data_IF_222851193301
#
_entry.id   IF_222851193301
#
_cell.length_a   1.000
_cell.length_b   1.000
_cell.length_c   1.000
_cell.angle_alpha   90.00
_cell.angle_beta   90.00
_cell.angle_gamma   90.00
#
_symmetry.space_group_name_H-M   'P 1'
#
loop_
_entity.id
_entity.type
_entity.pdbx_description
1 polymer ?
#
# COMPACT_ATOMS: atom_id res chain seq x y z
N UNK A 1 0.46 -41.94 26.62
CA UNK A 1 0.37 -41.40 25.47
C UNK A 1 0.68 -39.75 25.30
N UNK A 2 1.45 -39.40 25.02
CA UNK A 2 1.68 -37.49 25.57
C UNK A 2 1.63 -36.92 24.13
N UNK A 3 0.44 -35.21 23.93
CA UNK A 3 0.48 -34.57 22.65
C UNK A 3 1.39 -33.81 22.84
N UNK A 4 2.53 -33.58 22.02
CA UNK A 4 3.32 -32.59 21.20
C UNK A 4 2.43 -31.70 21.09
N UNK A 5 2.04 -30.94 21.41
CA UNK A 5 1.61 -29.39 20.36
C UNK A 5 2.75 -28.97 20.41
N UNK A 6 3.33 -28.56 19.07
CA UNK A 6 4.23 -27.91 18.81
C UNK A 6 3.83 -26.08 18.94
N UNK A 7 4.61 -25.57 20.03
CA UNK A 7 4.48 -24.07 19.99
C UNK A 7 4.81 -23.73 18.62
N UNK A 8 3.71 -22.62 18.36
CA UNK A 8 4.11 -21.74 16.85
C UNK A 8 4.78 -20.42 17.01
N UNK A 9 5.71 -19.84 16.78
CA UNK A 9 6.24 -19.06 16.66
C UNK A 9 5.40 -18.10 15.75
N UNK A 10 5.05 -16.54 15.49
CA UNK A 10 4.56 -15.83 14.55
C UNK A 10 5.48 -14.68 14.50
N UNK A 11 5.86 -14.82 13.03
CA UNK A 11 6.70 -13.82 12.45
C UNK A 11 6.21 -13.26 11.14
N UNK A 12 5.77 -11.76 11.60
CA UNK A 12 5.50 -10.55 10.38
C UNK A 12 6.59 -10.37 9.61
N UNK A 13 6.86 -10.45 8.88
CA UNK A 13 7.70 -9.19 7.63
C UNK A 13 7.40 -8.15 6.84
N UNK A 14 7.59 -6.94 6.77
CA UNK A 14 6.56 -5.62 6.50
C UNK A 14 7.94 -5.53 5.56
N UNK A 15 7.49 -5.25 4.40
CA UNK A 15 8.45 -4.23 3.35
C UNK A 15 7.90 -3.05 2.92
N UNK A 16 8.81 -2.07 2.58
CA UNK A 16 8.77 -0.94 1.95
C UNK A 16 10.13 -0.87 0.45
N UNK A 17 9.91 -0.60 -0.51
CA UNK A 17 10.71 -0.48 -1.62
C UNK A 17 10.38 1.49 -2.06
N UNK A 18 11.43 2.14 -1.68
CA UNK A 18 11.69 2.95 -2.14
C UNK A 18 13.24 3.50 -3.46
N UNK A 19 12.51 3.77 -4.79
CA UNK A 19 13.60 3.80 -5.47
C UNK A 19 13.13 5.41 -6.32
N UNK A 20 14.27 6.19 -6.03
CA UNK A 20 15.08 7.37 -6.54
C UNK A 20 16.61 7.21 -6.97
N UNK A 21 16.50 6.73 -8.27
CA UNK A 21 17.57 6.19 -8.92
C UNK A 21 18.48 7.73 -9.41
N UNK A 22 19.79 7.73 -8.87
CA UNK A 22 20.62 8.51 -9.27
C UNK A 22 21.66 8.33 -8.08
N UNK A 23 22.99 6.86 -8.61
CA UNK A 23 24.56 7.31 -8.13
C UNK A 23 25.42 6.52 -9.04
N UNK A 24 25.50 6.91 -9.63
CA UNK A 24 26.74 6.44 -10.38
C UNK A 24 28.13 5.61 -9.64
N UNK A 25 28.53 4.76 -9.85
CA UNK A 25 29.37 4.12 -8.90
C UNK A 25 30.98 4.66 -8.99
N UNK A 26 31.45 4.98 -8.62
CA UNK A 26 33.01 5.18 -8.43
C UNK A 26 33.49 4.79 -6.98
N UNK A 27 33.87 3.52 -6.85
CA UNK A 27 34.37 2.78 -5.52
C UNK A 27 35.95 2.75 -6.01
N UNK A 28 36.48 3.05 -4.53
CA UNK A 28 38.14 3.35 -4.06
C UNK A 28 38.31 2.62 -2.72
N UNK A 29 38.81 1.70 -2.40
CA UNK A 29 39.20 0.99 -1.30
C UNK A 29 39.37 1.65 0.13
N UNK A 30 39.08 1.82 1.61
CA UNK A 30 39.29 2.04 2.87
C UNK A 30 40.67 1.78 3.48
N UNK A 31 41.36 2.75 3.82
CA UNK A 31 42.13 2.36 4.49
C UNK A 31 42.17 3.12 6.23
N UNK A 32 42.42 2.14 7.18
CA UNK A 32 42.27 2.87 8.49
C UNK A 32 44.07 3.02 9.11
N UNK A 33 43.60 4.29 9.71
CA UNK A 33 45.20 5.07 10.37
C UNK A 33 44.61 5.48 11.55
N UNK A 34 45.35 5.01 12.95
CA UNK A 34 45.51 5.96 14.45
C UNK A 34 46.31 5.47 15.34
N UNK A 35 46.76 6.34 16.34
CA UNK A 35 46.49 7.02 16.82
C UNK A 35 47.52 7.75 17.14
N UNK A 36 47.48 8.99 17.36
CA UNK A 36 48.59 9.95 18.33
C UNK A 36 48.20 11.74 18.10
N UNK A 37 48.34 12.39 19.26
CA UNK A 37 48.56 12.21 20.52
C UNK A 37 47.82 13.47 21.28
N UNK A 38 48.51 13.21 22.63
CA UNK A 38 48.73 14.71 23.82
C UNK A 38 47.21 15.49 24.05
N UNK A 39 47.46 16.40 25.36
CA UNK A 39 46.33 16.67 26.03
C UNK A 39 46.47 17.60 26.87
N UNK A 40 46.10 18.28 27.64
CA UNK A 40 45.05 19.33 27.87
C UNK A 40 44.85 21.13 28.79
N UNK A 41 44.46 21.62 28.23
CA UNK A 41 43.62 22.97 28.91
C UNK A 41 42.88 24.02 27.99
N UNK A 42 42.42 24.72 28.56
CA UNK A 42 41.90 25.04 30.21
C UNK A 42 40.38 25.82 30.21
N UNK A 43 39.90 25.26 31.58
CA UNK A 43 38.85 26.35 32.40
C UNK A 43 37.60 27.41 31.71
N UNK A 44 36.79 27.01 32.12
CA UNK A 44 35.14 27.96 32.77
C UNK A 44 35.98 29.53 33.42
N UNK A 45 34.94 30.36 33.51
CA UNK A 45 33.52 30.15 33.37
C UNK A 45 33.13 31.81 32.93
N UNK A 46 31.95 32.69 33.53
CA UNK A 46 30.42 32.65 33.24
C UNK A 46 29.98 34.21 32.97
N UNK A 47 28.87 34.11 32.56
CA UNK A 47 27.29 35.57 32.92
C UNK A 47 27.28 36.17 32.07
N UNK A 48 25.97 37.23 31.73
CA UNK A 48 25.77 38.12 31.56
C UNK A 48 25.45 38.05 29.52
N UNK A 49 24.16 39.22 29.39
CA UNK A 49 22.83 39.58 29.79
C UNK A 49 22.13 39.83 28.50
N UNK A 50 21.30 40.78 28.54
CA UNK A 50 19.94 41.26 27.61
C UNK A 50 20.14 42.40 27.07
N UNK A 51 19.79 43.11 26.00
CA UNK A 51 18.72 43.14 24.64
C UNK A 51 18.82 44.46 23.92
N UNK A 52 18.34 44.62 22.66
CA UNK A 52 17.45 44.03 21.62
C UNK A 52 17.75 43.61 20.22
N UNK A 53 16.73 43.37 19.79
CA UNK A 53 16.32 43.00 18.12
C UNK A 53 16.98 44.16 17.43
N UNK A 54 17.65 43.80 15.79
CA UNK A 54 17.28 44.36 14.75
C UNK A 54 17.62 43.79 13.43
N UNK A 55 17.50 43.42 12.46
CA UNK A 55 17.92 42.70 11.30
C UNK A 55 18.41 43.90 10.10
N UNK A 56 19.26 43.52 9.51
CA UNK A 56 18.48 43.21 7.69
C UNK A 56 19.12 41.68 7.07
N UNK A 57 18.52 41.86 6.14
CA UNK A 57 18.81 40.48 4.91
C UNK A 57 19.80 40.75 4.44
N UNK A 58 20.68 39.24 4.30
CA UNK A 58 21.69 39.56 3.03
C UNK A 58 21.02 38.85 1.65
N UNK A 59 21.28 38.96 0.73
CA UNK A 59 20.84 38.40 -0.30
C UNK A 59 21.40 36.67 -0.74
N UNK A 60 20.92 35.72 -1.07
CA UNK A 60 21.03 34.80 -0.86
C UNK A 60 21.61 34.47 -2.47
N UNK A 61 22.99 33.86 -2.49
CA UNK A 61 23.77 33.51 -3.68
C UNK A 61 23.08 31.80 -4.45
N UNK A 62 22.46 31.96 -5.28
CA UNK A 62 21.98 30.90 -6.16
C UNK A 62 22.90 30.68 -7.20
N UNK A 63 23.42 29.19 -7.07
CA UNK A 63 24.38 28.31 -8.21
C UNK A 63 23.78 27.92 -9.67
N UNK A 64 24.16 28.90 -9.94
CA UNK A 64 23.24 28.46 -12.08
C UNK A 64 24.07 27.19 -11.97
N UNK A 65 22.92 26.40 -12.69
CA UNK A 65 23.94 25.18 -13.37
C UNK A 65 23.19 25.17 -14.72
N UNK A 66 24.06 25.54 -15.89
CA UNK A 66 23.70 25.66 -17.38
C UNK A 66 23.90 23.97 -17.37
N UNK A 67 22.63 23.83 -18.34
CA UNK A 67 22.15 22.44 -18.85
C UNK A 67 22.08 22.28 -20.51
N UNK A 68 23.30 21.45 -21.02
CA UNK A 68 23.59 21.25 -22.23
C UNK A 68 22.68 21.18 -22.92
N UNK A 69 22.27 21.03 -23.85
CA UNK A 69 20.80 20.11 -24.73
C UNK A 69 21.08 18.84 -25.07
N UNK A 70 20.16 17.82 -24.52
CA UNK A 70 19.78 16.41 -25.05
C UNK A 70 19.94 15.90 -26.46
N UNK A 71 20.13 15.12 -27.48
CA UNK A 71 20.52 15.22 -28.36
C UNK A 71 18.76 14.56 -29.00
N UNK A 72 18.77 14.69 -30.11
CA UNK A 72 17.26 14.34 -30.99
C UNK A 72 17.43 12.94 -31.71
N UNK A 73 16.97 11.79 -31.03
CA UNK A 73 16.87 10.84 -32.39
C UNK A 73 15.61 10.74 -33.06
N UNK A 74 15.46 11.25 -33.77
CA UNK A 74 14.49 10.55 -35.00
C UNK A 74 14.25 9.47 -35.86
N UNK A 75 12.66 8.53 -35.51
CA UNK A 75 12.68 7.51 -35.98
C UNK A 75 12.52 7.67 -37.35
N UNK A 76 13.42 6.88 -38.00
CA UNK A 76 13.08 6.26 -39.67
C UNK A 76 12.18 5.51 -39.47
N UNK A 77 11.31 5.51 -40.20
CA UNK A 77 10.22 3.95 -40.90
C UNK A 77 10.41 3.93 -42.21
N UNK A 78 11.00 3.00 -42.57
CA UNK A 78 10.86 2.15 -43.91
C UNK A 78 9.40 1.74 -44.55
N UNK A 79 8.91 2.42 -45.51
CA UNK A 79 7.84 1.49 -46.23
C UNK A 79 8.42 0.73 -47.58
N UNK A 80 7.74 -0.78 -47.57
CA UNK A 80 8.39 -1.53 -48.71
C UNK A 80 7.07 -1.08 -49.37
N UNK A 81 7.09 -0.27 -50.31
CA UNK A 81 6.39 0.13 -51.46
C UNK A 81 6.34 -1.36 -52.96
N UNK A 82 5.31 -1.90 -53.42
CA UNK A 82 5.62 -2.78 -54.40
C UNK A 82 4.34 -2.79 -55.49
N UNK A 83 4.33 -2.89 -56.41
CA UNK A 83 2.97 -2.29 -57.15
C UNK A 83 3.09 -3.44 -58.53
N UNK A 84 1.74 -4.02 -58.82
CA UNK A 84 1.38 -4.29 -60.12
C UNK A 84 2.23 -5.83 -60.90
N UNK A 85 0.88 -6.74 -61.39
CA UNK A 85 0.50 -7.28 -62.25
C UNK A 85 1.17 -6.81 -63.48
N UNK A 86 0.80 -7.79 -64.90
CA UNK A 86 -0.25 -9.16 -64.58
C UNK A 86 1.48 -10.25 -66.06
N UNK A 87 0.48 -11.24 -65.66
CA UNK A 87 0.41 -11.94 -67.00
C UNK A 87 -0.47 -13.51 -66.99
N UNK A 88 -1.00 -13.96 -68.17
CA UNK A 88 -1.99 -15.24 -67.91
C UNK A 88 -1.35 -16.08 -69.49
N UNK A 89 -1.95 -17.67 -69.04
CA UNK A 89 -2.16 -18.46 -70.45
C UNK A 89 -2.93 -19.47 -70.00
N UNK A 90 -4.23 -19.83 -70.80
CA UNK A 90 -5.19 -21.18 -70.85
C UNK A 90 -5.23 -22.10 -70.78
N UNK A 91 -6.21 -22.93 -70.15
CA UNK A 91 -6.59 -24.24 -70.64
C UNK A 91 -7.97 -24.85 -70.11
N UNK A 92 -9.06 -25.08 -71.20
CA UNK A 92 -10.44 -24.94 -70.37
C UNK A 92 -10.71 -26.65 -69.84
N UNK A 93 -11.67 -26.78 -68.97
CA UNK A 93 -12.17 -28.40 -68.81
C UNK A 93 -13.90 -28.14 -68.43
N UNK A 94 -14.49 -28.75 -68.62
CA UNK A 94 -15.68 -29.03 -68.83
C UNK A 94 -16.61 -29.70 -67.89
N UNK A 95 -17.31 -29.17 -66.86
CA UNK A 95 -18.84 -29.34 -66.06
C UNK A 95 -18.80 -30.45 -64.99
N UNK A 96 -19.21 -30.45 -63.91
CA UNK A 96 -20.66 -30.77 -63.46
C UNK A 96 -21.02 -29.73 -62.70
N UNK A 97 -22.61 -30.00 -61.81
CA UNK A 97 -23.19 -28.70 -61.44
C UNK A 97 -22.92 -28.45 -60.16
N UNK A 98 -23.21 -27.41 -59.34
CA UNK A 98 -23.02 -27.08 -57.97
C UNK A 98 -23.51 -28.20 -56.31
N UNK A 99 -22.57 -29.03 -56.46
CA UNK A 99 -23.19 -29.41 -54.92
C UNK A 99 -23.20 -28.44 -53.64
N UNK A 100 -24.57 -28.50 -53.11
CA UNK A 100 -24.77 -27.45 -52.36
C UNK A 100 -23.46 -27.31 -50.90
N UNK A 101 -22.62 -26.61 -50.50
CA UNK A 101 -21.78 -26.51 -49.57
C UNK A 101 -22.69 -26.61 -48.18
N UNK A 102 -22.25 -27.35 -47.20
CA UNK A 102 -23.02 -27.77 -45.81
C UNK A 102 -23.11 -26.23 -45.02
N UNK A 103 -24.41 -25.77 -44.78
CA UNK A 103 -23.90 -24.38 -43.89
C UNK A 103 -23.91 -24.97 -42.65
N UNK A 104 -22.42 -24.16 -42.44
CA UNK A 104 -21.60 -24.17 -40.96
C UNK A 104 -22.60 -23.37 -40.09
N UNK A 105 -23.01 -24.39 -39.18
CA UNK A 105 -23.83 -23.92 -38.32
C UNK A 105 -23.17 -23.62 -37.33
N UNK A 106 -22.65 -21.98 -37.01
CA UNK A 106 -22.23 -21.62 -36.39
C UNK A 106 -22.97 -21.06 -35.13
N UNK A 107 -21.69 -22.26 -34.36
CA UNK A 107 -22.07 -22.28 -33.37
C UNK A 107 -21.74 -20.89 -31.89
N UNK A 108 -22.74 -20.45 -31.95
CA UNK A 108 -22.51 -18.74 -30.95
C UNK A 108 -21.94 -19.08 -29.75
N UNK A 109 -20.22 -18.98 -29.79
CA UNK A 109 -19.92 -19.09 -28.20
C UNK A 109 -20.23 -18.34 -27.72
N UNK A 110 -21.29 -19.33 -26.55
CA UNK A 110 -21.36 -18.06 -25.15
C UNK A 110 -20.61 -17.70 -24.99
N UNK A 111 -20.55 -16.11 -25.00
CA UNK A 111 -19.38 -15.39 -24.00
C UNK A 111 -19.49 -15.72 -22.78
N UNK A 112 -18.53 -16.00 -22.18
CA UNK A 112 -18.14 -16.41 -20.38
C UNK A 112 -18.65 -15.80 -19.63
N UNK A 113 -20.16 -15.73 -19.69
CA UNK A 113 -20.84 -14.64 -18.44
C UNK A 113 -20.62 -14.68 -17.08
N UNK A 114 -19.65 -13.53 -17.05
CA UNK A 114 -19.30 -13.46 -15.50
C UNK A 114 -20.23 -13.47 -14.46
N UNK A 115 -19.63 -13.60 -13.30
CA UNK A 115 -20.32 -14.07 -12.32
C UNK A 115 -21.51 -13.15 -12.15
N UNK A 116 -22.39 -13.68 -11.99
CA UNK A 116 -24.30 -12.04 -11.91
C UNK A 116 -24.48 -11.86 -10.25
N UNK A 117 -23.21 -10.78 -9.94
CA UNK A 117 -23.41 -9.82 -8.97
C UNK A 117 -24.56 -8.74 -9.28
N UNK A 118 -25.26 -8.43 -8.59
CA UNK A 118 -26.33 -7.10 -8.25
C UNK A 118 -25.32 -5.90 -8.47
N UNK A 119 -26.23 -4.56 -9.02
CA UNK A 119 -25.10 -3.69 -8.63
C UNK A 119 -25.22 -3.38 -7.56
N UNK A 120 -24.79 -2.69 -6.98
CA UNK A 120 -24.68 -2.34 -4.86
C UNK A 120 -24.28 -0.90 -4.91
N UNK A 121 -24.25 -0.08 -4.04
CA UNK A 121 -23.79 1.44 -3.63
C UNK A 121 -23.96 1.55 -2.06
N UNK A 122 -22.80 1.85 -1.32
CA UNK A 122 -23.08 2.10 0.03
C UNK A 122 -23.63 3.20 -0.07
N UNK A 123 -23.22 4.08 -0.78
CA UNK A 123 -24.38 5.83 -0.78
C UNK A 123 -22.78 6.67 -0.35
N UNK A 124 -21.94 5.86 0.06
CA UNK A 124 -20.47 7.28 0.08
C UNK A 124 -20.00 7.52 -0.94
N UNK A 125 -19.91 8.97 -1.17
CA UNK A 125 -19.34 9.22 -1.97
C UNK A 125 -17.92 10.20 -1.96
N UNK A 126 -16.59 9.67 -3.13
CA UNK A 126 -15.49 10.99 -2.71
C UNK A 126 -15.74 12.53 -2.28
N UNK A 127 -16.79 12.90 -2.86
CA UNK A 127 -17.57 14.50 -2.05
C UNK A 127 -19.21 13.70 -1.96
N UNK A 128 -19.49 14.14 -0.62
CA UNK A 128 -18.74 14.83 0.77
C UNK A 128 -17.79 13.86 1.31
N UNK A 129 -17.92 12.76 1.59
CA UNK A 129 -17.32 11.39 2.51
C UNK A 129 -15.82 11.05 2.38
N UNK A 130 -15.66 11.92 1.56
CA UNK A 130 -13.94 11.54 1.39
C UNK A 130 -13.27 13.27 1.93
N UNK A 131 -11.74 13.03 2.09
CA UNK A 131 -11.33 14.63 2.24
C UNK A 131 -11.13 15.07 1.45
N UNK A 132 -11.17 16.54 1.28
CA UNK A 132 -10.81 17.57 0.78
C UNK A 132 -9.37 17.56 -0.43
N UNK A 133 -8.29 17.14 0.15
CA UNK A 133 -7.29 17.11 0.79
C UNK A 133 -6.54 15.89 0.32
N UNK A 134 -5.36 15.90 -0.67
CA UNK A 134 -4.41 14.41 -1.11
C UNK A 134 -3.57 14.03 0.12
N UNK A 135 -3.68 12.45 0.18
CA UNK A 135 -2.68 11.93 0.54
C UNK A 135 -1.21 12.58 0.17
N UNK A 136 -0.68 12.56 1.81
CA UNK A 136 0.74 13.32 1.61
C UNK A 136 2.16 12.01 2.42
N UNK A 137 3.12 12.22 1.83
CA UNK A 137 4.57 11.37 2.16
C UNK A 137 4.94 12.63 3.19
N UNK A 138 5.83 12.43 3.87
CA UNK A 138 6.58 12.77 4.70
C UNK A 138 5.64 13.10 6.05
N UNK A 139 6.55 13.28 7.24
CA UNK A 139 6.07 13.15 8.92
C UNK A 139 6.49 14.38 9.22
N UNK A 140 5.29 14.10 10.20
CA UNK A 140 5.70 15.26 11.56
C UNK A 140 5.49 14.20 12.71
N UNK A 141 6.68 14.55 13.98
CA UNK A 141 6.49 13.74 14.87
C UNK A 141 5.00 13.64 15.91
N UNK A 142 4.69 15.00 15.80
CA UNK A 142 3.14 15.37 16.51
C UNK A 142 2.25 14.49 15.69
N UNK A 143 2.35 13.86 14.75
CA UNK A 143 1.25 12.99 14.26
C UNK A 143 1.11 11.44 15.00
N UNK A 144 1.88 11.04 15.23
CA UNK A 144 1.90 10.03 15.48
C UNK A 144 3.06 10.09 17.10
N UNK A 145 2.55 9.43 18.35
CA UNK A 145 2.89 9.39 19.53
C UNK A 145 3.18 8.68 20.02
N UNK A 146 3.90 8.36 21.56
CA UNK A 146 3.83 7.51 23.19
C UNK A 146 2.49 7.44 23.07
N UNK A 147 1.36 8.65 23.31
CA UNK A 147 0.06 8.07 23.92
C UNK A 147 -0.43 8.09 23.05
N UNK A 148 -0.56 7.90 21.59
CA UNK A 148 -1.30 6.96 20.68
C UNK A 148 -0.71 5.52 20.41
N UNK A 149 0.59 5.10 21.18
CA UNK A 149 1.04 3.71 21.19
C UNK A 149 0.29 3.27 22.34
N UNK A 150 0.00 3.84 23.34
CA UNK A 150 -0.14 3.39 24.45
C UNK A 150 -2.12 3.35 24.40
N UNK A 151 -2.86 4.22 23.27
CA UNK A 151 -4.28 3.61 22.76
C UNK A 151 -3.63 2.36 22.28
N UNK A 152 -3.19 2.03 21.43
CA UNK A 152 -2.80 0.54 21.06
C UNK A 152 -2.68 -0.25 21.00
N UNK A 153 -1.56 -0.53 22.21
CA UNK A 153 -0.53 -1.91 22.82
C UNK A 153 -1.25 -1.56 24.40
N UNK A 154 -1.36 -0.13 24.90
CA UNK A 154 -2.11 0.00 26.65
C UNK A 154 -0.29 0.14 27.02
N UNK A 155 -0.46 0.41 28.64
CA UNK A 155 0.69 1.20 29.52
C UNK A 155 1.91 0.48 29.86
N UNK A 156 1.11 -0.99 29.82
CA UNK A 156 2.09 -2.34 30.31
C UNK A 156 3.00 -2.95 28.89
N UNK A 157 2.61 -2.40 27.86
CA UNK A 157 3.40 -2.68 26.37
C UNK A 157 4.56 -1.68 26.34
N UNK A 158 3.78 -0.70 26.56
CA UNK A 158 4.73 0.91 26.02
C UNK A 158 5.39 1.69 26.75
N UNK A 159 5.39 1.32 28.42
CA UNK A 159 5.88 1.93 29.53
C UNK A 159 6.98 0.97 30.39
N UNK A 160 7.89 1.21 30.76
CA UNK A 160 8.83 1.06 32.01
C UNK A 160 8.34 1.76 33.19
N UNK A 161 7.68 2.83 33.36
CA UNK A 161 7.05 2.98 34.31
C UNK A 161 5.76 4.43 34.00
N UNK A 162 4.81 4.81 34.60
CA UNK A 162 4.02 5.50 34.29
C UNK A 162 3.90 6.91 35.03
N UNK A 163 4.50 6.35 36.37
CA UNK A 163 4.64 7.15 38.02
C UNK A 163 4.48 8.66 37.68
N UNK A 164 5.11 9.02 36.69
CA UNK A 164 5.80 10.79 36.42
C UNK A 164 5.40 10.90 34.84
N UNK A 165 4.34 10.26 34.10
CA UNK A 165 4.01 9.88 32.89
C UNK A 165 4.27 8.84 32.06
N UNK A 166 4.48 8.40 31.06
CA UNK A 166 4.83 7.14 30.48
C UNK A 166 6.42 7.18 30.21
N UNK A 167 7.71 6.66 30.95
CA UNK A 167 9.11 6.44 30.55
C UNK A 167 8.83 5.45 29.17
N UNK A 168 8.95 5.74 27.88
CA UNK A 168 8.87 4.65 27.34
C UNK A 168 10.00 3.41 26.92
N UNK A 169 9.52 2.03 26.48
CA UNK A 169 10.32 0.73 26.47
C UNK A 169 11.20 1.82 25.28
N UNK A 170 12.50 0.66 25.08
CA UNK A 170 13.23 1.09 23.70
C UNK A 170 12.74 0.38 22.65
N UNK A 171 11.72 -0.77 22.81
CA UNK A 171 11.00 -1.50 22.08
C UNK A 171 10.14 -0.53 21.15
N UNK A 172 9.60 -0.24 22.11
CA UNK A 172 8.24 0.84 21.79
C UNK A 172 8.91 2.48 21.22
N UNK A 173 10.25 2.88 21.81
CA UNK A 173 10.72 3.61 20.97
C UNK A 173 11.06 3.79 19.36
N UNK A 174 11.51 2.01 19.15
CA UNK A 174 11.74 1.72 17.68
C UNK A 174 10.49 1.41 16.91
N UNK A 175 9.67 1.07 17.38
CA UNK A 175 8.31 0.72 16.81
C UNK A 175 8.18 2.11 16.35
N UNK A 176 7.67 3.37 17.01
CA UNK A 176 7.57 4.36 16.92
C UNK A 176 8.61 5.53 15.67
N UNK A 177 9.62 4.80 15.98
CA UNK A 177 10.73 5.23 14.74
C UNK A 177 10.62 4.81 13.37
N UNK A 178 9.84 3.59 13.13
CA UNK A 178 9.72 2.84 12.37
C UNK A 178 8.53 2.76 12.02
N UNK A 179 7.32 3.33 12.49
CA UNK A 179 6.10 4.01 12.09
C UNK A 179 6.59 5.16 11.09
N UNK A 180 7.36 5.84 11.93
CA UNK A 180 7.91 7.23 11.46
C UNK A 180 8.44 7.10 10.03
N UNK A 181 9.40 6.33 9.38
CA UNK A 181 9.99 6.21 8.44
C UNK A 181 9.20 5.21 7.40
N UNK A 182 8.48 4.45 7.86
CA UNK A 182 7.39 3.57 6.90
C UNK A 182 5.80 5.04 6.44
N UNK A 183 5.48 5.88 7.35
CA UNK A 183 4.38 6.92 7.14
C UNK A 183 5.55 8.14 5.71
N UNK A 184 6.29 7.74 5.66
CA UNK A 184 7.45 9.03 4.65
C UNK A 184 6.90 8.84 3.59
N UNK A 185 6.39 6.99 3.01
CA UNK A 185 5.90 7.21 1.88
C UNK A 185 4.09 7.87 1.32
N UNK A 186 3.68 7.67 2.57
CA UNK A 186 2.47 8.51 2.53
C UNK A 186 1.54 8.04 3.68
N UNK A 187 -0.05 7.90 3.38
CA UNK A 187 -1.03 7.90 4.70
C UNK A 187 -2.27 7.04 4.01
N UNK A 188 -1.87 6.58 2.81
CA UNK A 188 -3.18 6.30 1.70
C UNK A 188 -4.37 5.55 2.76
N UNK A 189 -4.06 4.39 3.73
CA UNK A 189 -4.87 2.97 4.52
C UNK A 189 -5.48 4.02 5.68
N UNK A 190 -4.64 5.17 6.19
CA UNK A 190 -5.39 5.94 7.33
C UNK A 190 -6.56 6.66 6.59
N UNK A 191 -6.26 7.82 5.55
CA UNK A 191 -7.52 8.30 4.77
C UNK A 191 -8.37 7.26 4.75
N UNK A 192 -8.35 5.81 4.15
CA UNK A 192 -9.46 4.88 3.36
C UNK A 192 -10.07 4.92 4.79
N UNK A 193 -9.92 4.38 5.86
CA UNK A 193 -10.37 4.26 7.44
C UNK A 193 -10.99 5.38 7.92
N UNK A 194 -10.11 6.40 8.24
CA UNK A 194 -10.94 7.55 8.78
C UNK A 194 -12.25 7.91 7.77
N UNK A 195 -12.39 7.73 6.54
CA UNK A 195 -13.49 8.39 5.77
C UNK A 195 -14.66 7.44 5.90
N UNK A 196 -14.22 6.21 5.84
CA UNK A 196 -15.23 5.23 6.19
C UNK A 196 -16.14 5.18 7.77
N UNK A 197 -14.61 5.36 8.40
CA UNK A 197 -15.44 5.51 9.81
C UNK A 197 -15.93 6.95 10.20
N UNK A 198 -15.41 7.76 9.46
CA UNK A 198 -16.49 9.21 9.66
C UNK A 198 -18.33 9.27 8.59
N UNK A 199 -18.29 8.31 7.43
CA UNK A 199 -19.57 7.93 6.81
C UNK A 199 -20.21 7.40 7.51
N UNK A 200 -19.90 5.97 8.72
CA UNK A 200 -20.66 5.16 9.18
C UNK A 200 -20.71 5.76 10.46
N UNK A 201 -20.64 7.34 11.10
CA UNK A 201 -20.95 7.79 12.33
C UNK A 201 -20.09 7.18 13.25
N UNK A 202 -19.10 6.18 13.14
CA UNK A 202 -17.73 5.83 14.07
C UNK A 202 -17.17 6.33 14.54
N UNK A 203 -16.86 7.83 13.90
CA UNK A 203 -16.14 8.72 14.50
C UNK A 203 -16.77 9.94 14.55
N UNK A 204 -16.80 11.11 15.06
CA UNK A 204 -17.58 12.20 14.73
C UNK A 204 -16.69 13.47 14.56
N UNK A 205 -17.09 14.08 13.10
CA UNK A 205 -16.06 15.24 12.62
C UNK A 205 -16.09 16.36 13.31
N UNK A 206 -17.22 16.48 14.52
CA UNK A 206 -16.77 18.04 15.78
C UNK A 206 -15.59 16.96 16.90
N UNK A 207 -15.24 16.42 16.79
CA UNK A 207 -14.15 16.06 17.76
C UNK A 207 -12.83 16.77 16.91
N UNK A 208 -13.03 16.59 15.65
CA UNK A 208 -11.45 17.20 14.91
C UNK A 208 -11.95 18.82 14.73
N UNK A 209 -12.80 18.77 14.57
CA UNK A 209 -13.15 20.25 14.05
C UNK A 209 -14.49 20.74 14.51
N UNK A 210 -14.90 21.72 15.39
CA UNK A 210 -16.12 21.75 16.18
C UNK A 210 -17.73 22.44 15.30
N UNK A 211 -17.03 22.61 13.77
CA UNK A 211 -17.87 23.04 12.80
C UNK A 211 -18.00 22.20 11.80
N UNK A 212 -17.02 21.07 11.29
CA UNK A 212 -17.68 20.14 10.21
C UNK A 212 -18.65 19.13 10.57
N UNK A 213 -19.30 19.54 9.86
CA UNK A 213 -20.66 17.74 9.65
C UNK A 213 -20.15 16.69 8.64
N UNK A 214 -19.22 17.27 7.57
CA UNK A 214 -18.58 16.12 6.39
C UNK A 214 -17.47 16.11 6.63
N UNK A 215 -17.07 14.97 5.61
CA UNK A 215 -15.16 15.09 5.87
C UNK A 215 -14.50 15.61 5.34
N UNK A 216 -15.18 16.34 3.89
CA UNK A 216 -14.76 17.10 3.06
C UNK A 216 -14.47 18.75 3.93
N UNK A 217 -15.11 18.63 4.65
CA UNK A 217 -14.97 20.00 5.79
C UNK A 217 -14.15 20.13 6.47
N UNK A 218 -13.20 19.07 6.79
CA UNK A 218 -12.08 18.47 7.47
C UNK A 218 -10.70 19.49 7.04
N UNK A 219 -10.15 20.10 7.98
CA UNK A 219 -8.62 20.61 7.55
C UNK A 219 -7.77 19.51 7.22
N UNK A 220 -6.71 19.32 7.06
CA UNK A 220 -5.30 18.56 6.65
C UNK A 220 -4.61 18.52 7.97
N UNK A 221 -4.53 19.56 8.65
CA UNK A 221 -3.79 19.90 10.03
C UNK A 221 -4.70 19.59 10.98
N UNK A 222 -5.93 19.15 11.31
CA UNK A 222 -6.52 18.92 12.54
C UNK A 222 -6.93 17.67 12.08
N UNK A 223 -6.62 16.92 11.21
CA UNK A 223 -6.79 15.52 10.51
C UNK A 223 -5.32 14.42 10.43
N UNK A 224 -4.12 14.98 10.57
CA UNK A 224 -2.93 14.16 10.63
C UNK A 224 -2.86 13.07 11.66
N UNK A 225 -3.35 13.25 12.92
CA UNK A 225 -3.33 12.42 13.51
C UNK A 225 -4.03 11.65 13.64
N UNK A 226 -5.53 11.56 13.45
CA UNK A 226 -6.41 10.57 13.15
C UNK A 226 -5.99 9.81 11.84
N UNK A 227 -5.59 10.12 11.14
CA UNK A 227 -5.03 9.54 9.63
C UNK A 227 -3.72 8.72 10.68
N UNK A 228 -2.86 9.07 10.74
CA UNK A 228 -1.57 8.33 11.08
C UNK A 228 -1.71 7.31 12.45
N UNK A 229 -3.09 7.24 12.96
CA UNK A 229 -3.03 6.67 13.84
C UNK A 229 -3.69 5.34 13.34
N UNK A 230 -4.87 5.37 12.16
CA UNK A 230 -5.72 4.39 12.18
C UNK A 230 -4.08 3.57 10.52
N UNK A 231 -3.47 4.49 9.97
CA UNK A 231 -2.31 4.01 9.42
C UNK A 231 -1.37 3.05 10.37
N UNK A 232 -1.43 3.88 11.37
CA UNK A 232 -0.05 3.07 11.84
C UNK A 232 -0.50 1.12 12.22
N UNK A 233 -2.25 0.96 12.48
CA UNK A 233 -3.10 -0.08 12.82
C UNK A 233 -2.83 -1.04 11.28
N UNK A 234 -2.11 -0.99 10.67
CA UNK A 234 -2.04 -1.50 9.02
C UNK A 234 -0.99 -2.64 9.62
N UNK A 235 0.19 -2.13 10.48
CA UNK A 235 1.07 -2.81 11.15
C UNK A 235 0.98 -4.02 11.76
N UNK A 236 0.74 -3.92 12.74
CA UNK A 236 0.04 -5.14 13.71
C UNK A 236 -0.56 -5.83 12.99
N UNK A 237 -1.20 -7.67 13.93
CA UNK A 237 -1.80 -8.13 14.03
C UNK A 237 -3.16 -7.19 14.84
N UNK A 238 -4.45 -7.85 14.62
CA UNK A 238 -4.99 -8.35 13.24
C UNK A 238 -4.85 -8.03 11.65
N UNK A 239 -4.78 -6.74 11.90
CA UNK A 239 -5.18 -6.03 10.21
C UNK A 239 -3.92 -6.08 9.16
N UNK A 240 -2.80 -6.54 9.89
CA UNK A 240 -1.44 -6.89 8.70
C UNK A 240 -1.54 -8.66 8.44
N UNK A 241 -1.92 -9.74 9.28
CA UNK A 241 -2.68 -10.51 9.22
C UNK A 241 -3.57 -11.04 7.98
N UNK A 242 -4.50 -10.02 8.32
CA UNK A 242 -5.72 -9.90 7.27
C UNK A 242 -5.94 -8.95 5.67
N UNK A 243 -4.50 -8.67 5.77
CA UNK A 243 -4.26 -7.62 4.81
C UNK A 243 -2.98 -8.56 3.65
N UNK A 244 -2.49 -9.64 4.39
CA UNK A 244 -1.41 -10.89 3.67
C UNK A 244 -2.77 -11.84 3.37
N UNK A 245 -3.55 -12.25 3.84
CA UNK A 245 -4.59 -13.36 3.71
C UNK A 245 -5.11 -12.28 2.58
N UNK A 246 -5.68 -11.60 2.59
CA UNK A 246 -6.66 -10.76 1.57
C UNK A 246 -5.94 -10.77 0.64
N UNK A 247 -4.99 -10.51 0.26
CA UNK A 247 -3.58 -10.67 -1.00
C UNK A 247 -3.75 -11.67 -1.66
N UNK A 248 -3.55 -13.19 -1.02
CA UNK A 248 -3.93 -14.41 -1.56
C UNK A 248 -4.78 -14.85 -2.25
N UNK A 249 -5.86 -13.80 -2.60
CA UNK A 249 -6.75 -14.17 -3.13
C UNK A 249 -6.89 -13.53 -4.62
N UNK A 250 -7.47 -14.26 -5.41
CA UNK A 250 -7.97 -14.12 -7.14
C UNK A 250 -8.80 -12.66 -6.97
N UNK A 251 -8.68 -11.64 -7.95
CA UNK A 251 -9.37 -10.80 -7.96
C UNK A 251 -11.22 -11.06 -8.55
N UNK A 252 -11.35 -12.27 -8.75
CA UNK A 252 -12.80 -12.71 -8.77
C UNK A 252 -13.16 -12.89 -7.23
N UNK A 253 -12.60 -13.78 -6.47
CA UNK A 253 -12.72 -13.70 -4.93
C UNK A 253 -12.51 -11.97 -4.12
N UNK A 254 -11.27 -11.43 -4.38
CA UNK A 254 -12.12 -10.00 -3.99
C UNK A 254 -13.28 -9.12 -4.45
N UNK A 255 -14.02 -9.29 -5.70
CA UNK A 255 -14.63 -8.94 -6.50
C UNK A 255 -16.19 -9.26 -5.20
N UNK A 256 -15.90 -10.76 -4.91
CA UNK A 256 -17.08 -11.62 -4.05
C UNK A 256 -17.26 -10.62 -2.79
N UNK A 257 -16.05 -11.06 -2.31
CA UNK A 257 -15.96 -10.15 -1.23
C UNK A 257 -16.30 -9.30 -1.16
N UNK A 258 -15.67 -7.58 -1.48
CA UNK A 258 -16.87 -6.51 -1.52
C UNK A 258 -18.05 -6.40 -2.05
N UNK A 259 -18.57 -7.59 -2.99
CA UNK A 259 -20.15 -7.34 -3.34
C UNK A 259 -20.37 -8.09 -1.81
N UNK A 260 -20.46 -9.13 -0.78
CA UNK A 260 -21.01 -9.64 0.30
C UNK A 260 -20.56 -9.07 1.20
N UNK A 261 -19.68 -8.21 1.54
CA UNK A 261 -19.26 -7.03 2.34
C UNK A 261 -20.21 -5.71 2.39
N UNK A 262 -20.66 -4.98 0.72
CA UNK A 262 -21.71 -4.48 0.98
C UNK A 262 -22.86 -4.24 0.75
N UNK A 263 -23.36 -5.98 0.72
CA UNK A 263 -24.84 -6.33 0.83
C UNK A 263 -25.19 -6.69 2.22
N UNK A 264 -24.31 -6.86 3.17
CA UNK A 264 -24.42 -7.15 4.40
C UNK A 264 -25.25 -5.96 5.43
N UNK A 265 -26.07 -6.47 6.26
CA UNK A 265 -27.10 -5.75 6.93
C UNK A 265 -26.81 -6.01 8.30
N UNK A 266 -26.18 -4.82 9.21
CA UNK A 266 -25.71 -3.56 8.78
C UNK A 266 -24.47 -3.99 7.77
N UNK A 267 -24.17 -3.32 6.54
CA UNK A 267 -23.18 -3.29 5.61
C UNK A 267 -21.94 -3.02 6.67
N UNK A 268 -20.85 -3.81 6.27
CA UNK A 268 -19.87 -4.24 6.43
C UNK A 268 -18.46 -3.72 5.66
N UNK A 269 -18.20 -2.06 5.76
CA UNK A 269 -17.00 -1.87 4.88
C UNK A 269 -15.92 -2.25 4.72
N UNK A 270 -15.10 -2.07 3.67
CA UNK A 270 -13.63 -2.40 3.88
C UNK A 270 -12.84 -1.58 2.99
N UNK A 271 -11.40 -1.26 3.41
CA UNK A 271 -10.42 -1.11 2.59
C UNK A 271 -10.36 -1.88 1.51
N UNK A 272 -9.74 -1.51 0.47
CA UNK A 272 -9.54 -1.70 -0.83
C UNK A 272 -7.94 -1.34 -1.31
N UNK A 273 -7.09 -2.90 -1.28
CA UNK A 273 -5.51 -3.05 -1.34
C UNK A 273 -5.29 -2.92 -2.70
N UNK A 274 -4.82 -2.06 -3.80
CA UNK A 274 -3.94 -2.41 -4.62
C UNK A 274 -2.48 -2.23 -4.99
N UNK A 275 -1.95 -3.05 -5.67
CA UNK A 275 -0.37 -2.93 -6.00
C UNK A 275 0.08 -3.34 -6.97
N UNK A 276 1.09 -2.98 -7.49
CA UNK A 276 1.67 -2.68 -8.55
C UNK A 276 1.91 -4.89 -8.87
N UNK A 277 2.15 -5.41 -10.31
CA UNK A 277 1.81 -6.38 -10.42
C UNK A 277 3.16 -7.33 -9.88
N UNK A 278 4.66 -6.01 -10.00
CA UNK A 278 5.59 -6.59 -9.01
C UNK A 278 5.88 -6.55 -7.59
N UNK A 279 4.45 -6.10 -7.14
CA UNK A 279 4.71 -6.14 -5.47
C UNK A 279 5.47 -5.61 -5.02
N UNK A 280 5.67 -4.55 -5.63
CA UNK A 280 7.01 -3.33 -4.98
C UNK A 280 6.49 -1.86 -4.34
N UNK A 281 5.49 -1.62 -5.16
CA UNK A 281 4.75 -0.04 -5.02
C UNK A 281 2.85 -0.61 -4.52
N UNK A 282 2.07 -0.39 -3.64
CA UNK A 282 1.07 -0.10 -3.50
C UNK A 282 -0.15 0.97 -2.51
N UNK A 283 -0.70 0.89 -2.67
CA UNK A 283 -1.76 2.35 -1.98
C UNK A 283 -3.29 1.24 -1.56
N UNK A 284 -4.02 2.37 -0.88
CA UNK A 284 -5.19 1.46 -0.28
C UNK A 284 -6.31 2.68 -1.00
N UNK A 285 -7.49 2.09 -1.38
CA UNK A 285 -8.51 2.97 -1.76
C UNK A 285 -9.82 2.54 -0.80
N UNK A 286 -10.84 3.34 -1.41
CA UNK A 286 -12.30 3.20 -0.54
C UNK A 286 -13.11 2.62 -1.66
N UNK A 287 -13.56 1.66 -1.74
CA UNK A 287 -14.52 1.06 -2.35
C UNK A 287 -16.17 1.82 -1.59
N UNK A 288 -16.90 2.14 -2.61
CA UNK A 288 -17.87 2.52 -2.39
C UNK A 288 -19.30 2.15 -3.44
N UNK A 289 -19.67 1.83 -4.72
CA UNK A 289 -20.01 0.88 -5.62
C UNK A 289 -19.23 0.07 -6.28
N UNK A 290 -20.18 -1.36 -6.57
CA UNK A 290 -19.83 -2.16 -7.56
C UNK A 290 -20.97 -1.84 -8.54
N UNK A 291 -20.60 -1.54 -9.72
CA UNK A 291 -21.29 -2.03 -11.18
C UNK A 291 -21.02 -2.56 -12.23
N UNK A 292 -21.75 -2.36 -13.93
CA UNK A 292 -21.20 -3.12 -14.55
C UNK A 292 -20.16 -2.08 -15.48
N UNK A 293 -19.04 -3.05 -15.71
CA UNK A 293 -18.04 -2.19 -16.68
C UNK A 293 -18.84 -2.56 -17.88
N UNK A 294 -18.75 -4.04 -18.43
CA UNK A 294 -19.65 -4.08 -19.60
C UNK A 294 -20.37 -5.17 -19.32
N UNK A 295 -20.29 -6.48 -20.32
CA UNK A 295 -20.43 -8.18 -20.48
C UNK A 295 -19.73 -8.85 -19.55
N UNK A 296 -18.51 -8.62 -19.36
CA UNK A 296 -17.87 -9.41 -18.71
C UNK A 296 -17.11 -8.72 -17.52
N UNK A 297 -16.66 -7.62 -17.30
CA UNK A 297 -16.42 -6.73 -16.53
C UNK A 297 -16.96 -6.14 -15.47
N UNK A 298 -16.45 -5.70 -14.03
CA UNK A 298 -17.33 -5.13 -13.23
C UNK A 298 -16.37 -3.77 -12.92
N UNK A 299 -17.10 -2.91 -12.65
CA UNK A 299 -16.52 -1.66 -11.94
C UNK A 299 -16.83 -1.15 -11.00
N UNK A 300 -15.74 -1.24 -10.01
CA UNK A 300 -15.37 -1.07 -8.12
C UNK A 300 -15.07 0.52 -8.32
N UNK A 301 -16.00 0.93 -7.82
CA UNK A 301 -15.76 2.20 -8.02
C UNK A 301 -15.10 2.81 -6.47
N UNK A 302 -14.38 4.02 -6.54
CA UNK A 302 -13.47 4.00 -5.30
C UNK A 302 -13.24 5.28 -5.08
N UNK A 303 -13.13 6.14 -3.69
CA UNK A 303 -12.45 7.16 -3.49
C UNK A 303 -11.09 6.85 -2.94
N UNK A 304 -9.92 7.79 -4.14
CA UNK A 304 -8.77 7.55 -4.36
C UNK A 304 -8.35 9.09 -3.13
N UNK A 305 -7.37 9.00 -2.31
CA UNK A 305 -6.80 9.78 -1.39
C UNK A 305 -5.63 10.89 -2.47
N UNK A 306 -5.02 9.99 -3.08
CA UNK A 306 -4.14 10.79 -3.71
C UNK A 306 -5.06 11.21 -4.82
N UNK A 307 -6.44 11.73 -5.24
CA UNK A 307 -7.12 12.58 -6.58
C UNK A 307 -8.39 12.67 -5.49
N UNK A 308 -8.45 13.36 -4.53
CA UNK A 308 -9.68 13.81 -3.57
C UNK A 308 -10.82 14.19 -4.44
N UNK A 309 -10.77 15.08 -5.62
CA UNK A 309 -11.59 15.89 -6.48
C UNK A 309 -11.97 14.51 -7.42
N UNK A 310 -11.44 13.52 -7.89
CA UNK A 310 -11.94 12.87 -8.65
C UNK A 310 -13.20 11.87 -8.82
N UNK A 311 -14.29 12.25 -9.06
CA UNK A 311 -15.45 11.20 -8.74
C UNK A 311 -15.28 10.13 -9.47
N UNK A 312 -14.94 9.56 -10.24
CA UNK A 312 -14.89 8.45 -11.57
C UNK A 312 -13.70 7.50 -11.28
N UNK A 313 -13.19 7.71 -10.62
CA UNK A 313 -12.33 6.26 -10.04
C UNK A 313 -12.35 5.48 -9.72
N UNK A 314 -12.49 4.01 -10.35
CA UNK A 314 -12.90 2.56 -9.74
C UNK A 314 -11.84 1.72 -10.76
N UNK A 315 -11.56 0.55 -9.97
CA UNK A 315 -11.11 -0.49 -10.17
C UNK A 315 -12.08 -1.58 -11.03
N UNK A 316 -11.54 -1.58 -12.21
CA UNK A 316 -12.15 -2.60 -13.11
C UNK A 316 -11.93 -4.33 -12.65
N UNK A 317 -12.40 -5.08 -12.86
CA UNK A 317 -12.17 -6.78 -12.45
C UNK A 317 -13.07 -7.12 -13.20
N UNK A 318 -12.10 -8.36 -14.17
CA UNK A 318 -12.67 -9.00 -15.17
C UNK A 318 -12.63 -10.55 -14.81
N UNK A 319 -13.74 -10.79 -14.20
CA UNK A 319 -13.88 -12.65 -13.30
C UNK A 319 -13.87 -13.54 -14.64
N UNK A 320 -13.80 -13.09 -15.67
CA UNK A 320 -14.14 -14.40 -17.01
C UNK A 320 -12.36 -14.71 -17.37
N UNK A 321 -11.16 -14.02 -16.97
CA UNK A 321 -10.07 -13.93 -17.11
C UNK A 321 -9.28 -14.19 -15.57
N UNK A 322 -9.88 -13.53 -14.32
CA UNK A 322 -9.82 -13.46 -13.12
C UNK A 322 -8.53 -12.24 -13.13
N UNK A 323 -8.96 -11.47 -14.00
CA UNK A 323 -7.56 -10.07 -14.13
C UNK A 323 -8.35 -8.52 -13.34
N UNK A 324 -7.62 -7.64 -13.16
CA UNK A 324 -7.93 -6.38 -12.73
C UNK A 324 -7.01 -5.45 -13.18
N UNK A 325 -7.26 -4.07 -13.09
CA UNK A 325 -7.00 -2.72 -13.86
C UNK A 325 -7.11 -1.61 -12.79
N UNK A 326 -6.65 -0.98 -12.51
CA UNK A 326 -6.25 0.63 -12.19
C UNK A 326 -6.04 1.28 -12.59
N UNK A 327 -6.59 2.44 -13.25
CA UNK A 327 -5.66 3.63 -13.70
C UNK A 327 -5.02 4.69 -12.75
N UNK A 328 -3.73 4.50 -12.62
CA UNK A 328 -3.17 5.64 -11.40
C UNK A 328 -3.19 6.97 -11.79
N UNK A 329 -4.49 7.66 -12.43
CA UNK A 329 -4.83 9.00 -12.52
C UNK A 329 -3.66 9.70 -13.77
N UNK A 330 -4.27 10.91 -14.63
CA UNK A 330 -3.54 12.05 -14.87
C UNK A 330 -2.04 11.41 -15.71
N UNK A 331 -2.59 10.55 -16.58
CA UNK A 331 -1.57 9.42 -17.69
C UNK A 331 -0.24 9.19 -16.77
N UNK A 332 -0.22 9.24 -15.67
CA UNK A 332 0.71 8.26 -14.34
C UNK A 332 0.91 6.88 -15.72
N UNK A 333 -0.05 6.48 -16.04
CA UNK A 333 -0.35 4.77 -16.20
C UNK A 333 -1.22 4.21 -15.39
N UNK A 334 -1.21 2.25 -15.87
CA UNK A 334 -2.11 1.64 -15.37
C UNK A 334 -1.86 0.83 -14.38
N UNK A 335 -1.84 -0.10 -13.10
CA UNK A 335 -1.36 -1.30 -12.56
C UNK A 335 -2.69 -2.15 -13.08
N UNK A 336 -2.25 -3.38 -13.16
CA UNK A 336 -2.85 -4.21 -13.72
C UNK A 336 -2.16 -5.80 -13.12
N UNK A 337 -3.07 -7.04 -13.06
CA UNK A 337 -2.51 -7.87 -12.19
C UNK A 337 -3.62 -8.79 -12.50
N UNK A 338 -3.78 -10.74 -12.22
CA UNK A 338 -4.14 -11.65 -11.77
C UNK A 338 -4.33 -12.62 -10.72
N UNK A 339 -4.72 -13.67 -10.73
CA UNK A 339 -4.98 -14.50 -9.76
C UNK A 339 -3.51 -14.98 -9.49
N UNK A 340 -2.06 -14.59 -9.83
CA UNK A 340 -1.24 -15.43 -9.95
C UNK A 340 -0.23 -13.89 -9.09
N UNK A 341 -0.22 -12.54 -9.19
CA UNK A 341 0.02 -11.53 -9.26
C UNK A 341 -0.47 -10.97 -7.73
N UNK A 342 -1.03 -12.04 -7.00
CA UNK A 342 -1.48 -12.15 -5.43
C UNK A 342 -1.46 -10.03 -5.04
N UNK A 343 -2.28 -9.14 -6.39
CA UNK A 343 -1.90 -7.97 -6.12
C UNK A 343 -3.27 -6.96 -5.55
N UNK A 344 -4.10 -7.44 -5.23
CA UNK A 344 -5.41 -7.42 -4.98
C UNK A 344 -5.86 -7.59 -3.82
N UNK A 345 -6.66 -6.98 -2.93
CA UNK A 345 -7.17 -7.49 -1.75
C UNK A 345 -8.06 -6.68 -0.93
N UNK A 346 -9.25 -7.29 -0.02
CA UNK A 346 -10.17 -6.56 0.36
C UNK A 346 -10.14 -6.70 2.07
N UNK A 347 -10.11 -5.54 3.18
CA UNK A 347 -9.69 -5.69 4.49
C UNK A 347 -10.81 -4.66 5.02
N UNK A 348 -12.04 -5.80 6.39
CA UNK A 348 -12.74 -4.78 6.93
C UNK A 348 -12.69 -4.39 7.57
N UNK A 349 -13.17 -2.54 8.22
CA UNK A 349 -12.54 -1.35 8.86
C UNK A 349 -12.45 -2.31 10.24
N UNK A 350 -13.42 -3.05 10.53
CA UNK A 350 -13.62 -3.37 12.00
C UNK A 350 -12.40 -3.99 12.45
N UNK A 351 -11.79 -4.93 12.07
CA UNK A 351 -10.33 -4.80 12.28
C UNK A 351 -9.65 -4.00 13.09
N UNK A 352 -9.83 -2.31 12.35
CA UNK A 352 -8.90 -1.58 12.85
C UNK A 352 -9.76 -0.59 14.44
N UNK A 353 -10.85 -1.71 14.67
CA UNK A 353 -11.28 -1.43 15.81
C UNK A 353 -11.09 -2.55 17.47
N UNK A 354 -10.24 -3.64 16.93
CA UNK A 354 -10.46 -4.70 17.57
C UNK A 354 -8.34 -4.08 18.06
N UNK A 355 -8.39 -4.69 19.63
CA UNK A 355 -6.95 -4.62 19.72
C UNK A 355 -5.82 -4.93 19.38
N UNK A 356 -4.97 -4.20 18.84
CA UNK A 356 -3.84 -4.82 18.06
C UNK A 356 -2.76 -5.70 18.91
N UNK A 357 -1.88 -6.45 18.26
CA UNK A 357 -0.92 -7.83 18.70
C UNK A 357 0.31 -6.81 19.01
N UNK A 358 0.65 -6.51 20.25
CA UNK A 358 2.34 -5.94 20.20
C UNK A 358 3.21 -6.52 20.04
N UNK A 359 3.70 -6.11 19.20
CA UNK A 359 5.15 -6.87 17.80
C UNK A 359 6.16 -6.90 18.41
N UNK A 360 6.29 -6.63 20.20
CA UNK A 360 7.84 -7.32 20.65
C UNK A 360 7.31 -7.16 22.44
N UNK A 361 5.70 -7.42 22.74
CA UNK A 361 5.46 -8.21 23.66
C UNK A 361 5.94 -9.93 23.65
N UNK A 362 6.53 -9.83 25.16
CA UNK A 362 6.86 -11.44 25.23
C UNK A 362 5.26 -11.95 25.43
N UNK A 363 4.85 -13.46 25.18
CA UNK A 363 3.79 -14.00 26.30
C UNK A 363 3.83 -13.85 27.32
N UNK A 364 2.85 -13.47 27.87
CA UNK A 364 2.77 -13.79 29.47
C UNK A 364 2.51 -15.18 29.56
N UNK A 365 3.38 -15.82 30.91
CA UNK A 365 4.01 -16.68 30.79
C UNK A 365 2.87 -17.80 31.34
N UNK A 366 2.02 -18.44 30.15
CA UNK A 366 1.24 -19.42 30.15
C UNK A 366 1.33 -20.14 29.30
N UNK A 367 2.54 -20.40 28.96
CA UNK A 367 3.62 -22.12 28.68
C UNK A 367 2.58 -22.36 26.42
N UNK A 368 1.57 -21.17 25.99
CA UNK A 368 1.32 -22.06 25.04
C UNK A 368 1.31 -21.02 23.59
N UNK A 369 1.49 -19.73 23.54
CA UNK A 369 1.65 -19.15 22.81
C UNK A 369 2.43 -18.10 22.27
N UNK A 370 2.62 -17.69 20.77
CA UNK A 370 3.74 -17.38 20.17
C UNK A 370 4.55 -16.24 20.60
N UNK A 371 5.55 -16.19 20.55
CA UNK A 371 6.19 -14.69 20.02
C UNK A 371 6.14 -14.34 18.94
N UNK A 372 6.00 -13.26 19.34
CA UNK A 372 5.27 -12.41 18.11
C UNK A 372 6.47 -11.43 17.67
N UNK A 373 7.11 -11.76 16.25
CA UNK A 373 8.27 -10.61 16.09
C UNK A 373 7.87 -9.96 14.79
N UNK A 374 8.06 -8.49 14.90
CA UNK A 374 7.84 -8.18 13.55
C UNK A 374 9.42 -8.03 12.80
N UNK A 375 9.89 -7.94 11.59
CA UNK A 375 10.90 -7.85 11.40
C UNK A 375 10.70 -6.74 10.12
N UNK A 376 11.51 -5.79 9.55
CA UNK A 376 11.21 -4.63 8.45
C UNK A 376 12.19 -4.67 7.48
N UNK A 377 12.02 -4.21 6.42
CA UNK A 377 13.39 -4.26 5.31
C UNK A 377 12.86 -2.73 4.27
N UNK A 378 13.99 -2.30 4.45
CA UNK A 378 13.51 -1.08 3.88
C UNK A 378 14.60 -0.91 2.02
N UNK A 379 14.26 0.22 1.00
CA UNK A 379 14.80 -0.29 0.12
C UNK A 379 14.52 -1.58 -0.98
N UNK A 380 15.49 -1.95 -1.59
CA UNK A 380 16.08 -2.60 -2.81
C UNK A 380 16.55 -3.93 -1.92
N UNK A 381 16.42 -4.34 -0.42
CA UNK A 381 17.12 -5.17 0.35
C UNK A 381 16.56 -6.71 0.18
N UNK A 382 17.55 -7.52 -0.33
CA UNK A 382 16.96 -9.18 -0.04
C UNK A 382 16.89 -9.06 1.20
N UNK A 383 15.71 -10.01 2.03
CA UNK A 383 15.71 -10.06 3.16
C UNK A 383 15.08 -11.41 3.41
N UNK A 384 15.93 -12.72 4.05
CA UNK A 384 15.45 -14.23 4.22
C UNK A 384 15.73 -14.43 5.72
N UNK A 385 14.44 -14.87 6.53
CA UNK A 385 14.82 -15.45 7.50
C UNK A 385 14.83 -16.68 7.68
N UNK A 386 15.46 -17.66 8.21
CA UNK A 386 15.59 -19.08 8.19
C UNK A 386 15.48 -19.45 9.67
N UNK A 387 14.42 -20.76 9.91
CA UNK A 387 14.40 -21.30 10.84
C UNK A 387 15.71 -22.18 11.26
N UNK A 388 15.28 -22.98 12.66
CA UNK A 388 16.41 -24.39 13.05
C UNK A 388 15.56 -25.23 12.23
N UNK A 389 14.80 -25.53 11.73
CA UNK A 389 14.39 -26.42 10.42
C UNK A 389 14.84 -26.57 9.09
N UNK A 390 15.92 -25.37 8.66
CA UNK A 390 16.03 -24.75 7.40
C UNK A 390 14.58 -23.94 6.71
N UNK A 391 13.67 -24.00 7.33
CA UNK A 391 12.66 -23.63 6.54
C UNK A 391 12.91 -21.92 6.55
N UNK A 392 12.45 -21.36 5.25
CA UNK A 392 12.73 -20.10 5.24
C UNK A 392 11.25 -18.96 4.76
N UNK A 393 11.14 -17.68 4.93
CA UNK A 393 10.50 -16.77 4.77
C UNK A 393 11.38 -15.70 4.03
N UNK A 394 10.38 -15.19 3.29
CA UNK A 394 11.22 -13.44 2.72
C UNK A 394 11.55 -13.12 1.39
N UNK A 395 11.71 -12.38 1.35
CA UNK A 395 12.12 -11.71 -0.58
C UNK A 395 13.89 -11.91 -0.83
N UNK A 396 13.70 -12.63 -2.57
CA UNK A 396 15.09 -12.97 -2.81
C UNK A 396 14.78 -12.46 -4.32
N UNK A 397 15.96 -12.49 -5.46
CA UNK A 397 15.88 -11.90 -6.56
C UNK A 397 15.07 -13.50 -7.06
N UNK A 398 14.60 -13.83 -7.04
CA UNK A 398 14.10 -15.43 -7.62
C UNK A 398 12.35 -14.99 -7.19
N UNK A 399 12.15 -14.26 -6.40
CA UNK A 399 10.84 -14.13 -5.27
C UNK A 399 10.63 -13.76 -3.94
N UNK A 400 9.45 -13.87 -4.00
CA UNK A 400 8.66 -14.13 -2.53
C UNK A 400 9.34 -15.96 -2.10
N UNK A 401 9.38 -16.07 -0.78
CA UNK A 401 9.57 -17.42 -0.05
C UNK A 401 8.50 -17.05 1.37
N UNK A 402 7.98 -18.95 1.59
CA UNK A 402 7.03 -18.57 2.42
C UNK A 402 6.88 -20.61 3.06
N UNK A 403 7.95 -20.59 3.92
CA UNK A 403 7.79 -21.83 4.19
C UNK A 403 7.47 -22.05 5.64
N UNK A 404 7.80 -20.68 6.73
CA UNK A 404 7.66 -20.92 8.22
C UNK A 404 6.66 -21.07 8.32
N UNK A 405 5.69 -21.69 8.96
CA UNK A 405 4.23 -22.08 9.38
C UNK A 405 3.82 -20.63 10.34
N UNK A 406 3.04 -20.16 10.26
CA UNK A 406 2.28 -19.25 11.01
C UNK A 406 3.32 -17.85 10.80
N UNK A 407 4.21 -17.54 10.80
CA UNK A 407 4.61 -16.22 9.62
C UNK A 407 4.31 -16.18 8.05
N UNK A 408 4.41 -14.73 8.27
CA UNK A 408 3.75 -14.63 6.62
C UNK A 408 4.68 -13.39 6.20
N UNK A 409 4.44 -12.52 5.21
CA UNK A 409 5.27 -11.75 4.37
C UNK A 409 4.14 -10.12 3.74
N UNK A 410 4.16 -9.12 4.09
CA UNK A 410 3.14 -7.80 3.56
C UNK A 410 4.07 -6.78 3.33
N UNK A 411 3.54 -6.21 2.10
CA UNK A 411 3.93 -5.28 1.41
C UNK A 411 3.06 -3.64 2.36
N UNK A 412 3.89 -2.64 2.79
CA UNK A 412 3.53 -1.57 3.51
C UNK A 412 2.77 -0.52 2.30
N UNK A 413 1.67 -0.31 2.06
CA UNK A 413 1.18 0.87 0.63
C UNK A 413 1.09 2.13 1.46
N UNK A 414 2.22 2.81 0.97
CA UNK A 414 2.40 4.08 0.95
C UNK A 414 1.34 5.36 0.54
N UNK A 415 0.98 4.76 -0.78
CA UNK A 415 0.19 5.31 -2.01
C UNK A 415 1.50 6.34 -2.51
#
# INVERSE_FOLDING_TARGET
MGSLRQARARLALCLTMFSLTACDALALTPTAVRPSGLSPSSRLAPVGEIIPETAPLAPSLTPTVELAPAPTLTPTVELPSGTETPSATETPTIVPPATASPVATATLAVEPKAPAFAAIDLGFRPTPDGYQFRNYGGVNRGDYTIADMRRMFGDTAVCVSTRRGCVAKRAAIQWNNLVHSLMTAGHCDGFTVTSLRFYLSLDRHTALQARAAQTIQLRQAVSRRSIAYYWALQLPDPVSLARWENTQKTPTQVLAQLHAAMSAQPPAPTTLLVYNPARTSGHSITPYAIDRANAEAWRVRVYDSNWPTDLNRAVIITPTTDTWSYDLGRGIGQWAGDAGTQSLGAVPIDLYTQPPQCPWCEPVASGTEAAHALVTSEGGSQLLITDSQQRQIGLTAAGAIQELPGAYSTLIPGG
#
